data_IF_126145740074
#
_entry.id   IF_126145740074
#
_cell.length_a   1.000
_cell.length_b   1.000
_cell.length_c   1.000
_cell.angle_alpha   90.00
_cell.angle_beta   90.00
_cell.angle_gamma   90.00
#
_symmetry.space_group_name_H-M   'P 1'
#
loop_
_entity.id
_entity.type
_entity.pdbx_description
1 polymer ?
#
# COMPACT_ATOMS: atom_id res chain seq x y z
N UNK A 1 -3.69 -99.92 26.35
CA UNK A 1 -4.37 -98.73 25.73
C UNK A 1 -3.57 -97.99 27.06
N UNK A 2 -2.55 -97.49 27.22
CA UNK A 2 -1.42 -96.56 28.00
C UNK A 2 -0.66 -96.22 27.73
N UNK A 3 -0.21 -95.91 26.09
CA UNK A 3 0.98 -95.52 25.92
C UNK A 3 0.61 -94.23 25.01
N UNK A 4 -0.88 -94.39 24.23
CA UNK A 4 -1.45 -93.18 23.50
C UNK A 4 -1.92 -92.17 24.30
N UNK A 5 -1.86 -91.63 25.84
CA UNK A 5 -2.22 -90.87 26.61
C UNK A 5 -1.45 -89.65 26.55
N UNK A 6 -0.02 -90.05 26.60
CA UNK A 6 1.35 -89.44 26.91
C UNK A 6 1.25 -88.27 25.55
N UNK A 7 1.31 -89.59 24.47
CA UNK A 7 2.18 -88.37 23.29
C UNK A 7 1.02 -87.93 22.86
N UNK A 8 -0.41 -87.24 23.48
CA UNK A 8 -1.42 -86.41 22.83
C UNK A 8 -1.03 -85.24 24.38
N UNK A 9 -1.24 -85.35 25.34
CA UNK A 9 -0.37 -84.77 26.42
C UNK A 9 0.58 -83.51 25.96
N UNK A 10 1.89 -84.52 25.52
CA UNK A 10 3.05 -83.64 24.82
C UNK A 10 2.75 -82.65 24.14
N UNK A 11 1.79 -82.98 22.79
CA UNK A 11 1.74 -82.35 21.64
C UNK A 11 0.28 -81.45 22.10
N UNK A 12 -0.27 -81.57 22.97
CA UNK A 12 -0.46 -80.26 23.67
C UNK A 12 -0.40 -79.64 24.12
N UNK A 13 1.12 -79.94 24.81
CA UNK A 13 1.69 -78.65 25.76
C UNK A 13 2.67 -78.16 24.78
N UNK A 14 3.26 -78.80 23.39
CA UNK A 14 4.16 -78.02 22.50
C UNK A 14 3.34 -77.47 21.59
N UNK A 15 1.97 -77.04 21.48
CA UNK A 15 1.26 -76.17 20.95
C UNK A 15 0.89 -75.28 21.43
N UNK A 16 0.49 -75.39 22.60
CA UNK A 16 0.45 -74.37 23.57
C UNK A 16 1.32 -73.60 24.46
N UNK A 17 2.70 -74.01 24.49
CA UNK A 17 3.75 -73.34 24.91
C UNK A 17 4.53 -72.27 23.60
N UNK A 18 3.43 -72.74 22.03
CA UNK A 18 3.66 -72.01 21.45
C UNK A 18 2.73 -70.37 21.01
N UNK A 19 1.80 -70.35 22.27
CA UNK A 19 0.63 -69.22 21.58
C UNK A 19 1.10 -68.08 22.92
N UNK A 20 2.02 -67.59 23.13
CA UNK A 20 2.46 -67.20 23.51
C UNK A 20 3.62 -66.01 23.24
N UNK A 21 2.76 -65.86 21.91
CA UNK A 21 3.14 -64.90 21.10
C UNK A 21 1.76 -63.47 21.32
N UNK A 22 2.53 -63.02 22.50
CA UNK A 22 1.68 -61.50 22.59
C UNK A 22 2.44 -60.52 21.60
N UNK A 23 1.74 -60.41 20.50
CA UNK A 23 2.34 -59.60 19.41
C UNK A 23 2.79 -58.49 20.42
N UNK A 24 4.12 -57.86 19.88
CA UNK A 24 5.03 -56.64 20.09
C UNK A 24 4.08 -55.73 19.33
N UNK A 25 4.33 -54.83 20.30
CA UNK A 25 3.41 -53.21 19.26
C UNK A 25 4.24 -52.54 18.90
N UNK A 26 4.17 -52.14 17.33
CA UNK A 26 5.24 -52.45 16.51
C UNK A 26 5.24 -50.35 16.44
N UNK A 27 5.99 -50.04 16.39
CA UNK A 27 5.77 -47.81 16.89
C UNK A 27 7.39 -47.63 15.42
N UNK A 28 6.86 -46.74 14.82
CA UNK A 28 8.17 -46.64 13.88
C UNK A 28 9.26 -45.38 14.91
N UNK A 29 10.45 -46.08 14.69
CA UNK A 29 10.94 -45.01 14.97
C UNK A 29 12.15 -44.37 14.72
N UNK A 30 11.90 -42.94 14.78
CA UNK A 30 13.13 -42.25 13.85
C UNK A 30 13.29 -40.55 15.11
N UNK A 31 14.39 -40.07 14.20
CA UNK A 31 14.58 -38.78 15.26
C UNK A 31 14.90 -37.62 13.55
N UNK A 32 14.59 -36.61 13.75
CA UNK A 32 14.78 -35.56 13.34
C UNK A 32 14.54 -34.38 13.48
N UNK A 33 15.19 -32.93 13.26
CA UNK A 33 14.57 -31.90 13.37
C UNK A 33 13.99 -31.11 12.99
N UNK A 34 13.01 -29.95 13.13
CA UNK A 34 11.96 -29.62 12.34
C UNK A 34 12.28 -28.86 11.48
N UNK A 35 13.40 -28.66 11.03
CA UNK A 35 14.02 -27.78 9.96
C UNK A 35 15.12 -29.11 8.96
N UNK A 36 14.90 -30.42 9.30
CA UNK A 36 14.92 -31.26 8.54
C UNK A 36 13.92 -31.90 7.54
N UNK A 37 14.45 -32.19 6.26
CA UNK A 37 13.82 -32.26 5.03
C UNK A 37 13.31 -33.91 5.13
N UNK A 38 13.82 -34.50 6.35
CA UNK A 38 13.95 -36.20 6.55
C UNK A 38 12.44 -36.51 6.88
N UNK A 39 12.45 -37.69 6.69
CA UNK A 39 11.07 -38.56 6.53
C UNK A 39 10.56 -38.72 7.69
N UNK A 40 11.44 -38.00 9.49
CA UNK A 40 10.45 -38.60 10.53
C UNK A 40 9.64 -37.74 10.26
N UNK A 41 9.72 -36.42 9.78
CA UNK A 41 8.69 -35.17 9.71
C UNK A 41 7.79 -35.17 8.99
N UNK A 42 8.54 -35.82 7.54
CA UNK A 42 7.37 -35.32 6.35
C UNK A 42 6.28 -36.88 5.83
N UNK A 43 7.38 -38.37 6.39
CA UNK A 43 6.67 -39.63 5.97
C UNK A 43 7.15 -40.72 6.52
N UNK A 44 6.90 -40.43 8.17
CA UNK A 44 6.99 -41.37 9.37
C UNK A 44 6.80 -42.75 9.13
N UNK A 45 5.73 -43.06 7.90
CA UNK A 45 5.31 -44.32 7.62
C UNK A 45 6.15 -45.24 6.76
N UNK A 46 7.32 -44.44 6.45
CA UNK A 46 8.51 -45.18 5.76
C UNK A 46 9.64 -45.17 6.47
N UNK A 47 9.26 -45.34 8.18
CA UNK A 47 10.90 -45.90 8.86
C UNK A 47 10.67 -46.84 9.08
N UNK A 48 11.71 -47.22 9.73
CA UNK A 48 11.68 -48.62 10.69
C UNK A 48 10.73 -48.66 11.82
N UNK A 49 9.71 -49.64 11.72
CA UNK A 49 9.74 -50.14 12.96
C UNK A 49 10.38 -51.11 14.47
N UNK A 50 9.91 -50.74 15.29
CA UNK A 50 10.51 -51.35 16.65
C UNK A 50 9.05 -51.88 17.40
N UNK A 51 9.75 -52.71 18.17
CA UNK A 51 8.92 -53.63 19.20
C UNK A 51 8.96 -52.91 20.40
N UNK A 52 7.56 -52.31 20.84
CA UNK A 52 7.04 -52.02 21.86
C UNK A 52 5.97 -52.79 23.01
N UNK A 53 6.72 -52.25 24.21
CA UNK A 53 5.62 -53.26 24.99
C UNK A 53 4.38 -52.92 25.11
N UNK A 54 3.56 -51.16 25.11
CA UNK A 54 2.75 -51.02 25.60
C UNK A 54 1.86 -49.79 24.89
N UNK A 55 3.04 -48.41 24.16
CA UNK A 55 2.20 -47.37 23.63
C UNK A 55 3.62 -46.84 22.73
N UNK A 56 3.10 -46.22 21.26
CA UNK A 56 3.83 -45.86 20.73
C UNK A 56 3.83 -44.05 20.68
N UNK A 57 4.86 -43.33 20.61
CA UNK A 57 4.93 -42.15 21.02
C UNK A 57 5.45 -40.98 19.69
N UNK A 58 4.86 -40.17 19.59
CA UNK A 58 5.39 -38.75 18.83
C UNK A 58 5.51 -37.30 19.82
N UNK A 59 6.76 -37.40 19.91
CA UNK A 59 6.98 -36.13 20.84
C UNK A 59 8.11 -35.09 19.78
N UNK A 60 8.23 -33.63 20.53
CA UNK A 60 8.72 -32.59 20.03
C UNK A 60 9.38 -31.64 20.98
N UNK A 61 10.91 -31.81 21.07
CA UNK A 61 11.80 -31.35 22.20
C UNK A 61 12.73 -30.25 21.71
N UNK A 62 11.91 -28.92 21.96
CA UNK A 62 13.33 -27.92 21.75
C UNK A 62 13.13 -28.09 19.94
N UNK A 63 12.64 -28.04 19.11
CA UNK A 63 12.72 -28.38 17.86
C UNK A 63 12.93 -29.38 17.36
N UNK A 64 13.23 -30.95 17.89
CA UNK A 64 13.76 -32.63 17.54
C UNK A 64 12.81 -33.29 18.00
N UNK A 65 12.03 -33.65 16.60
CA UNK A 65 10.77 -34.58 16.36
C UNK A 65 11.40 -35.99 16.80
N UNK A 66 10.94 -36.66 17.63
CA UNK A 66 11.13 -38.18 18.17
C UNK A 66 9.61 -38.78 18.22
N UNK A 67 10.32 -40.03 17.31
CA UNK A 67 9.06 -41.49 17.33
C UNK A 67 9.89 -42.45 18.21
N UNK A 68 8.82 -43.08 18.61
CA UNK A 68 9.28 -44.61 18.97
C UNK A 68 8.11 -45.34 20.10
N UNK A 69 9.05 -45.72 20.94
CA UNK A 69 8.16 -46.63 22.38
C UNK A 69 8.28 -45.85 23.17
N UNK A 70 7.46 -45.24 24.02
CA UNK A 70 6.93 -44.48 25.20
C UNK A 70 7.53 -45.52 26.53
N UNK A 71 8.53 -44.94 27.24
CA UNK A 71 9.03 -45.61 28.55
C UNK A 71 7.96 -45.84 29.38
N UNK A 72 8.08 -46.77 30.07
CA UNK A 72 6.92 -47.11 31.65
C UNK A 72 7.46 -46.02 32.47
N UNK A 73 6.36 -45.11 32.22
CA UNK A 73 6.29 -43.92 33.44
C UNK A 73 6.83 -42.33 33.20
N UNK A 74 7.09 -42.50 31.84
CA UNK A 74 7.67 -41.31 30.79
C UNK A 74 5.96 -40.38 30.92
N UNK A 75 6.53 -39.07 30.75
CA UNK A 75 5.23 -38.28 30.93
C UNK A 75 5.22 -37.74 29.05
N UNK A 76 3.80 -37.87 28.78
CA UNK A 76 3.62 -37.45 27.45
C UNK A 76 2.59 -36.62 27.29
N UNK A 77 2.67 -35.41 27.03
CA UNK A 77 1.38 -34.20 27.10
C UNK A 77 1.42 -33.44 26.15
N UNK A 78 0.30 -33.61 25.61
CA UNK A 78 -0.11 -32.17 24.92
C UNK A 78 0.65 -30.45 24.81
N UNK A 79 0.84 -29.77 24.48
CA UNK A 79 1.06 -30.15 22.39
C UNK A 79 2.16 -30.86 22.14
N UNK A 80 3.43 -31.26 23.10
CA UNK A 80 4.52 -31.30 22.59
C UNK A 80 4.43 -32.74 22.30
N UNK A 81 3.68 -34.05 22.86
CA UNK A 81 3.78 -35.22 22.49
C UNK A 81 2.15 -35.93 23.07
N UNK A 82 2.16 -37.09 21.96
CA UNK A 82 0.67 -37.56 21.72
C UNK A 82 1.40 -39.34 21.87
N UNK A 83 0.71 -39.96 21.91
CA UNK A 83 0.36 -41.54 22.34
C UNK A 83 -0.63 -41.98 21.53
N UNK A 84 0.02 -43.59 21.77
CA UNK A 84 -1.24 -44.33 20.76
C UNK A 84 -0.83 -45.82 20.79
N UNK A 85 -1.48 -46.65 20.59
CA UNK A 85 -1.74 -47.84 21.60
C UNK A 85 -1.73 -49.43 20.05
N UNK A 86 -1.75 -48.81 19.16
CA UNK A 86 -1.85 -49.88 17.72
C UNK A 86 -0.87 -49.88 16.77
N UNK A 87 -0.89 -51.11 16.19
CA UNK A 87 0.65 -50.72 15.42
C UNK A 87 1.07 -49.65 14.24
N UNK A 88 2.40 -49.26 14.56
CA UNK A 88 2.56 -48.09 13.33
C UNK A 88 1.66 -46.72 13.67
N UNK A 89 0.95 -46.65 14.64
CA UNK A 89 0.24 -45.59 14.93
C UNK A 89 0.78 -43.70 15.31
N UNK A 90 1.47 -44.08 15.55
CA UNK A 90 2.66 -42.54 15.86
C UNK A 90 3.08 -41.99 14.54
N UNK A 91 2.25 -41.84 13.55
CA UNK A 91 2.05 -41.21 12.84
C UNK A 91 1.58 -39.38 12.47
N UNK A 92 1.75 -38.63 13.76
CA UNK A 92 0.73 -37.66 14.17
C UNK A 92 1.29 -36.82 13.23
N UNK A 93 0.48 -35.78 12.64
CA UNK A 93 1.23 -35.04 11.77
C UNK A 93 1.48 -33.41 13.03
N UNK A 94 2.79 -32.98 12.66
CA UNK A 94 2.55 -31.42 13.33
C UNK A 94 2.25 -30.49 12.74
N UNK A 95 1.83 -29.27 13.17
CA UNK A 95 1.33 -28.02 13.22
C UNK A 95 1.99 -26.94 13.97
N UNK A 96 2.04 -26.03 13.38
CA UNK A 96 2.53 -24.79 14.22
C UNK A 96 0.69 -24.26 15.12
N UNK A 97 0.83 -24.11 16.49
CA UNK A 97 -0.02 -23.92 17.30
C UNK A 97 -0.13 -22.66 18.13
N UNK A 98 -0.79 -21.91 18.26
CA UNK A 98 -0.70 -20.69 19.01
C UNK A 98 -2.49 -19.91 19.31
N UNK A 99 -3.27 -19.87 20.47
CA UNK A 99 -4.52 -19.71 20.50
C UNK A 99 -5.15 -18.16 20.48
N UNK A 100 -5.16 -17.36 19.88
CA UNK A 100 -5.67 -15.88 19.66
C UNK A 100 -4.40 -14.71 20.21
N UNK A 101 -3.20 -15.46 20.74
CA UNK A 101 -2.40 -14.70 20.89
C UNK A 101 -1.79 -13.98 19.85
N UNK A 102 -1.20 -12.28 20.07
CA UNK A 102 -0.67 -11.36 19.96
C UNK A 102 0.41 -11.91 18.30
N UNK A 103 1.40 -13.14 18.92
CA UNK A 103 2.73 -13.66 18.35
C UNK A 103 1.90 -14.62 17.06
N UNK A 104 0.84 -14.81 17.26
CA UNK A 104 -0.48 -15.65 16.19
C UNK A 104 -0.48 -14.79 14.71
N UNK A 105 -0.58 -13.87 14.78
CA UNK A 105 -1.06 -12.81 13.89
C UNK A 105 0.31 -11.93 13.50
N UNK A 106 1.28 -11.58 14.48
CA UNK A 106 2.17 -10.40 14.48
C UNK A 106 3.24 -10.63 13.61
N UNK A 107 3.86 -12.38 13.40
CA UNK A 107 4.79 -12.49 13.18
C UNK A 107 4.50 -14.18 12.10
N UNK A 108 5.42 -14.55 11.44
CA UNK A 108 5.70 -16.37 10.80
C UNK A 108 4.98 -17.09 11.59
N UNK A 109 5.34 -17.06 12.69
CA UNK A 109 5.18 -18.19 13.59
C UNK A 109 5.86 -19.43 12.87
N UNK A 110 7.31 -19.01 13.28
CA UNK A 110 8.07 -20.32 12.60
C UNK A 110 9.18 -20.78 13.32
N UNK A 111 8.97 -20.32 15.15
CA UNK A 111 9.70 -20.64 15.82
C UNK A 111 9.58 -22.02 16.43
N UNK A 112 10.72 -22.75 16.81
CA UNK A 112 9.60 -24.11 17.60
C UNK A 112 9.28 -24.28 18.88
N UNK A 113 8.79 -23.21 19.86
CA UNK A 113 7.89 -23.50 20.52
C UNK A 113 6.50 -23.21 20.39
N UNK A 114 6.29 -23.02 18.68
CA UNK A 114 4.79 -23.26 18.85
C UNK A 114 4.77 -24.32 17.91
N UNK A 115 5.82 -25.50 17.70
CA UNK A 115 5.55 -26.65 17.13
C UNK A 115 4.58 -27.50 17.88
N UNK A 116 3.60 -27.88 17.58
CA UNK A 116 2.28 -28.91 18.42
C UNK A 116 2.48 -30.25 17.13
N UNK A 117 2.16 -31.33 18.04
CA UNK A 117 1.73 -32.47 17.90
C UNK A 117 -0.01 -32.91 17.51
N UNK A 118 -0.48 -33.17 16.40
CA UNK A 118 -1.66 -33.42 16.23
C UNK A 118 -2.40 -34.64 17.13
N UNK A 119 -3.25 -34.71 17.92
CA UNK A 119 -3.65 -35.44 19.10
C UNK A 119 -4.96 -36.75 17.93
N UNK A 120 -5.26 -36.41 17.11
CA UNK A 120 -5.91 -37.36 16.41
C UNK A 120 -5.24 -37.59 15.08
N UNK A 121 -5.06 -38.68 14.30
CA UNK A 121 -5.21 -38.45 13.00
C UNK A 121 -5.63 -38.22 11.65
N UNK A 122 -5.57 -38.18 11.09
CA UNK A 122 -6.55 -37.24 9.79
C UNK A 122 -6.57 -35.29 10.03
N UNK A 123 -6.73 -35.02 11.37
CA UNK A 123 -6.16 -33.64 11.84
C UNK A 123 -5.40 -33.05 10.04
N UNK A 124 -5.41 -31.88 10.18
CA UNK A 124 -4.74 -30.55 9.32
C UNK A 124 -4.07 -29.65 10.07
N UNK A 125 -2.87 -28.56 9.87
CA UNK A 125 -3.16 -27.50 10.49
C UNK A 125 -3.63 -26.45 9.49
N UNK A 126 -4.40 -26.03 10.34
CA UNK A 126 -5.53 -24.55 10.52
C UNK A 126 -5.00 -23.35 10.70
N UNK A 127 -5.10 -21.97 10.41
CA UNK A 127 -5.32 -20.92 10.71
C UNK A 127 -6.89 -20.55 10.40
N UNK A 128 -7.29 -19.88 11.79
CA UNK A 128 -8.31 -19.43 12.18
C UNK A 128 -8.56 -17.98 12.03
N UNK A 129 -9.30 -16.94 12.11
CA UNK A 129 -9.24 -15.63 11.96
C UNK A 129 -10.74 -15.73 13.18
N UNK A 130 -10.38 -15.62 14.06
CA UNK A 130 -11.69 -15.54 15.69
C UNK A 130 -12.51 -14.31 15.22
N UNK A 131 -13.56 -14.48 15.82
CA UNK A 131 -14.37 -12.91 15.77
C UNK A 131 -13.78 -12.06 16.56
N UNK A 132 -13.20 -11.88 17.87
CA UNK A 132 -12.26 -10.67 18.15
C UNK A 132 -11.14 -10.11 16.98
N UNK A 133 -10.76 -10.85 15.91
CA UNK A 133 -9.79 -10.50 14.74
C UNK A 133 -8.98 -10.94 14.62
N UNK A 134 -8.56 -11.59 15.93
CA UNK A 134 -7.22 -12.40 16.35
C UNK A 134 -7.12 -13.53 15.66
N UNK A 135 -5.78 -14.20 15.22
CA UNK A 135 -5.93 -15.19 15.11
C UNK A 135 -5.16 -16.32 15.73
N UNK A 136 -6.03 -17.82 15.17
CA UNK A 136 -5.44 -19.27 16.36
C UNK A 136 -5.03 -20.39 15.04
N UNK A 137 -3.80 -20.47 15.31
CA UNK A 137 -2.85 -21.75 14.90
C UNK A 137 -3.47 -22.85 15.55
N UNK A 138 -3.85 -23.51 15.29
CA UNK A 138 -4.19 -24.92 15.91
C UNK A 138 -3.98 -26.12 14.75
N UNK A 139 -4.11 -27.68 15.26
CA UNK A 139 -4.38 -28.78 14.73
C UNK A 139 -5.70 -29.14 14.66
N UNK A 140 -6.61 -29.24 13.87
CA UNK A 140 -8.81 -29.22 13.09
C UNK A 140 -8.65 -29.81 12.05
N UNK A 141 -10.17 -30.00 11.76
CA UNK A 141 -10.45 -30.09 10.75
C UNK A 141 -10.34 -29.11 9.35
N UNK A 142 -10.50 -29.70 8.40
CA UNK A 142 -10.05 -28.88 7.04
C UNK A 142 -11.13 -28.32 7.08
N UNK A 143 -10.74 -26.81 6.74
CA UNK A 143 -11.19 -25.56 6.42
C UNK A 143 -12.57 -25.91 5.62
N UNK A 144 -13.91 -25.63 5.85
CA UNK A 144 -14.79 -25.57 4.68
C UNK A 144 -14.47 -24.97 3.57
N UNK A 145 -14.68 -25.32 1.99
CA UNK A 145 -14.74 -24.06 0.80
C UNK A 145 -15.12 -22.87 1.01
N UNK A 146 -14.45 -22.01 0.59
CA UNK A 146 -15.37 -20.76 0.02
C UNK A 146 -14.82 -19.71 1.78
N UNK A 147 -13.75 -19.91 2.47
CA UNK A 147 -13.98 -20.05 3.85
C UNK A 147 -12.56 -19.36 3.70
N UNK A 148 -11.86 -19.03 2.71
CA UNK A 148 -10.36 -18.69 2.48
C UNK A 148 -9.70 -17.42 3.51
N UNK A 149 -11.15 -16.35 3.08
CA UNK A 149 -10.48 -15.29 4.25
C UNK A 149 -10.36 -15.40 5.62
N UNK A 150 -10.98 -16.25 6.16
CA UNK A 150 -11.76 -16.61 7.60
C UNK A 150 -10.96 -18.27 8.26
N UNK A 151 -10.88 -18.96 7.37
CA UNK A 151 -9.71 -20.53 7.56
C UNK A 151 -9.18 -20.98 6.29
N UNK A 152 -7.65 -20.52 7.03
CA UNK A 152 -6.90 -21.93 5.94
C UNK A 152 -6.51 -23.00 6.43
N UNK A 153 -6.35 -23.96 5.68
CA UNK A 153 -6.34 -25.29 6.21
C UNK A 153 -5.28 -26.06 5.17
N UNK A 154 -4.21 -26.89 5.66
CA UNK A 154 -2.99 -27.59 4.87
C UNK A 154 -2.37 -28.93 5.52
N UNK A 155 -2.11 -29.96 5.01
CA UNK A 155 -1.91 -30.94 5.23
C UNK A 155 -0.36 -31.91 5.61
N UNK A 156 0.51 -30.90 5.49
CA UNK A 156 1.74 -30.95 5.22
C UNK A 156 2.28 -30.56 7.14
N UNK A 157 3.57 -30.59 7.66
CA UNK A 157 3.95 -30.94 8.65
C UNK A 157 4.20 -29.47 8.49
N UNK A 158 3.90 -28.34 9.68
CA UNK A 158 3.94 -26.98 9.73
C UNK A 158 3.96 -25.86 8.87
N UNK A 159 2.63 -26.44 7.45
CA UNK A 159 2.68 -25.37 6.71
C UNK A 159 1.78 -24.59 7.34
N UNK A 160 0.89 -24.53 8.47
CA UNK A 160 0.16 -23.16 8.29
C UNK A 160 1.08 -22.01 9.30
N UNK A 161 2.65 -21.72 8.28
CA UNK A 161 3.36 -20.40 8.66
C UNK A 161 2.98 -19.77 7.74
N UNK A 162 3.42 -17.68 8.07
CA UNK A 162 2.90 -16.68 7.34
C UNK A 162 1.84 -15.85 7.94
N UNK A 163 2.18 -15.02 7.44
CA UNK A 163 0.70 -14.08 7.57
C UNK A 163 -0.81 -14.34 7.64
N UNK A 164 -1.91 -14.81 8.07
CA UNK A 164 -3.18 -14.60 7.77
C UNK A 164 -4.20 -14.35 8.33
N UNK A 165 -4.96 -13.42 7.65
CA UNK A 165 -5.17 -13.66 6.30
C UNK A 165 -4.34 -13.08 5.66
N UNK A 166 -4.09 -13.81 4.17
CA UNK A 166 -3.43 -12.82 3.48
C UNK A 166 -2.86 -11.22 3.50
N UNK A 167 -3.99 -10.57 3.44
CA UNK A 167 -4.12 -9.12 3.42
C UNK A 167 -4.08 -8.61 4.73
N UNK A 168 -3.52 -9.41 5.84
CA UNK A 168 -3.21 -8.88 7.11
C UNK A 168 -2.04 -7.27 7.31
N UNK A 169 -3.10 -6.85 7.68
CA UNK A 169 -2.54 -5.05 7.92
C UNK A 169 -0.95 -5.37 7.98
N UNK A 170 -0.26 -5.09 7.35
CA UNK A 170 1.49 -4.84 7.54
C UNK A 170 2.30 -3.38 8.20
N UNK A 171 2.49 -3.11 9.08
CA UNK A 171 3.36 -2.18 9.64
C UNK A 171 4.75 -2.48 10.03
N UNK A 172 5.16 -1.30 10.20
CA UNK A 172 6.95 -0.97 10.40
C UNK A 172 6.65 -1.29 12.45
N UNK A 173 7.23 -1.81 12.40
CA UNK A 173 7.33 -2.29 14.50
C UNK A 173 8.42 -1.95 15.06
N UNK A 174 9.24 -1.40 15.73
CA UNK A 174 10.53 -1.42 16.41
C UNK A 174 10.05 -0.34 17.52
N UNK A 175 11.47 0.04 18.15
CA UNK A 175 11.92 1.30 19.37
C UNK A 175 13.02 1.36 19.35
N UNK A 176 13.16 2.90 19.64
CA UNK A 176 14.45 3.19 19.23
C UNK A 176 14.76 3.69 18.27
N UNK A 177 16.25 3.83 18.26
CA UNK A 177 17.35 4.08 16.62
C UNK A 177 16.73 3.89 15.62
N UNK A 178 16.79 2.58 15.93
CA UNK A 178 16.75 1.83 14.24
C UNK A 178 15.14 1.86 13.84
N UNK A 179 14.66 2.85 15.06
CA UNK A 179 13.06 3.15 14.08
C UNK A 179 12.90 4.26 12.85
N UNK A 180 14.26 5.40 12.68
CA UNK A 180 14.05 6.59 12.35
C UNK A 180 14.16 5.97 11.08
N UNK A 181 14.96 5.40 10.26
CA UNK A 181 14.90 4.63 9.16
C UNK A 181 14.68 3.14 8.88
N UNK A 182 13.03 3.33 8.19
CA UNK A 182 12.56 1.98 8.41
C UNK A 182 12.87 0.80 7.54
N UNK A 183 13.05 -0.58 7.50
CA UNK A 183 13.20 -0.91 6.27
C UNK A 183 12.51 -2.86 6.54
N UNK A 184 12.60 -3.42 5.80
CA UNK A 184 11.52 -4.77 5.31
C UNK A 184 12.00 -5.82 6.57
N UNK A 185 12.86 -5.45 7.47
CA UNK A 185 13.08 -6.57 8.40
C UNK A 185 12.60 -6.03 9.29
N UNK A 186 11.77 -4.92 9.36
CA UNK A 186 11.23 -4.56 10.93
C UNK A 186 9.55 -4.46 10.55
N UNK A 187 9.10 -5.35 9.68
CA UNK A 187 7.82 -5.19 9.31
C UNK A 187 7.40 -6.65 10.11
N UNK A 188 6.08 -6.45 10.62
CA UNK A 188 5.06 -7.01 11.31
C UNK A 188 3.63 -7.26 10.67
N UNK A 189 3.14 -8.21 10.99
CA UNK A 189 1.75 -8.26 11.11
C UNK A 189 0.99 -7.25 11.91
N UNK A 190 -0.37 -6.74 11.65
CA UNK A 190 -0.95 -6.87 12.96
C UNK A 190 -1.80 -7.66 13.61
N UNK A 191 -2.31 -7.72 15.24
CA UNK A 191 -3.09 -8.69 15.98
C UNK A 191 -4.47 -8.43 15.42
N UNK A 192 -4.66 -7.48 14.84
CA UNK A 192 -6.45 -7.60 14.32
C UNK A 192 -6.02 -7.02 13.29
N UNK A 193 -6.98 -7.06 12.14
CA UNK A 193 -7.21 -7.09 10.68
C UNK A 193 -7.75 -5.50 10.36
N UNK A 194 -8.22 -4.69 11.24
CA UNK A 194 -9.03 -3.14 11.10
C UNK A 194 -7.44 -2.42 11.99
N UNK A 195 -7.36 -3.01 12.06
CA UNK A 195 -5.61 -2.33 12.43
C UNK A 195 -5.27 -1.22 12.10
N UNK A 196 -4.74 0.27 12.94
CA UNK A 196 -3.74 1.30 11.46
C UNK A 196 -2.36 0.95 11.85
N UNK A 197 -1.47 1.48 11.50
CA UNK A 197 -0.39 2.03 11.57
C UNK A 197 0.04 2.66 12.73
N UNK A 198 0.92 3.20 13.12
CA UNK A 198 1.42 4.44 14.42
C UNK A 198 3.08 4.00 13.60
N UNK A 199 3.12 5.94 14.24
CA UNK A 199 4.54 6.31 14.68
C UNK A 199 4.28 7.22 15.62
N UNK A 200 5.32 6.98 16.70
CA UNK A 200 5.53 8.12 17.68
C UNK A 200 7.06 8.26 18.32
N UNK A 201 7.51 9.25 18.28
CA UNK A 201 8.71 9.99 18.42
C UNK A 201 8.85 11.01 19.13
N UNK A 202 10.41 11.09 19.95
CA UNK A 202 10.72 12.60 20.83
C UNK A 202 12.10 13.15 19.79
N UNK A 203 12.72 12.17 19.55
CA UNK A 203 13.69 12.22 18.55
C UNK A 203 14.51 10.89 17.08
N UNK A 204 14.77 11.83 16.60
CA UNK A 204 15.52 10.40 15.84
C UNK A 204 15.66 9.05 16.31
N UNK A 205 16.47 9.12 17.80
CA UNK A 205 16.93 8.23 18.22
C UNK A 205 16.36 7.51 19.17
N UNK A 206 14.66 7.97 19.29
CA UNK A 206 13.98 7.57 20.14
C UNK A 206 12.10 7.65 19.15
N UNK A 207 12.08 6.74 18.15
CA UNK A 207 11.19 6.63 17.97
C UNK A 207 10.48 4.83 18.11
N UNK A 208 9.17 5.43 18.17
CA UNK A 208 8.23 3.95 17.98
C UNK A 208 7.62 3.92 17.14
N UNK A 209 7.38 2.58 16.96
CA UNK A 209 6.45 2.41 15.46
C UNK A 209 5.89 0.86 15.69
N UNK A 210 4.22 0.83 15.63
CA UNK A 210 3.75 -0.36 15.47
C UNK A 210 2.64 -0.12 15.32
N UNK A 211 1.24 -1.07 15.60
CA UNK A 211 0.24 -1.13 14.97
C UNK A 211 -0.73 -0.93 16.24
N UNK A 212 -1.48 0.25 15.65
CA UNK A 212 -2.87 0.17 17.23
C UNK A 212 -3.34 -0.70 18.09
N UNK A 213 -3.35 -2.19 17.52
CA UNK A 213 -4.11 -2.91 17.55
C UNK A 213 -2.67 -3.73 19.41
N UNK A 214 -1.33 -2.91 19.13
CA UNK A 214 -0.06 -3.30 20.29
C UNK A 214 -0.94 -4.00 21.55
N UNK A 215 -0.33 -4.61 22.24
CA UNK A 215 -0.64 -4.45 23.82
C UNK A 215 0.73 -4.07 24.10
N UNK A 216 1.49 -3.02 23.76
CA UNK A 216 2.87 -2.39 24.17
C UNK A 216 1.93 -1.37 24.85
N UNK A 217 2.91 -0.73 25.96
CA UNK A 217 2.88 0.00 26.72
C UNK A 217 2.67 1.44 25.52
N UNK A 218 3.63 1.79 24.69
CA UNK A 218 4.06 2.67 23.74
C UNK A 218 2.91 2.42 22.65
N UNK A 219 1.81 3.26 22.54
CA UNK A 219 1.36 3.02 21.67
C UNK A 219 0.53 4.28 21.32
N UNK A 220 -0.05 4.63 19.95
CA UNK A 220 -0.90 5.36 19.56
C UNK A 220 -2.49 4.25 19.98
N UNK A 221 -3.37 5.09 20.13
CA UNK A 221 -4.81 4.66 19.52
C UNK A 221 -5.32 5.43 18.21
N UNK A 222 -6.34 4.45 17.91
CA UNK A 222 -6.45 4.31 16.81
C UNK A 222 -7.15 6.01 16.19
N UNK A 223 -7.81 6.37 17.39
CA UNK A 223 -8.62 7.73 17.70
C UNK A 223 -7.79 8.97 18.31
N UNK A 224 -6.48 8.56 18.37
CA UNK A 224 -5.61 9.23 18.87
C UNK A 224 -5.71 11.01 18.38
N UNK A 225 -5.50 11.69 19.52
CA UNK A 225 -5.73 12.97 19.05
C UNK A 225 -4.75 13.62 19.73
N UNK A 226 -3.71 12.82 19.92
CA UNK A 226 -2.20 13.04 20.28
C UNK A 226 -1.86 14.19 19.31
N UNK A 227 -0.67 14.96 19.45
CA UNK A 227 -0.11 15.76 18.36
C UNK A 227 1.00 14.75 18.12
N UNK A 228 1.54 13.93 18.78
CA UNK A 228 3.00 13.27 19.06
C UNK A 228 2.46 11.82 18.36
N UNK A 229 1.53 11.76 17.52
CA UNK A 229 0.84 9.88 16.70
C UNK A 229 0.70 10.76 15.69
N UNK A 230 1.16 9.81 14.91
CA UNK A 230 1.40 9.57 13.56
C UNK A 230 0.22 8.49 13.31
N UNK A 231 -0.88 8.31 12.94
CA UNK A 231 -1.77 6.85 12.29
C UNK A 231 -2.35 6.70 11.16
N UNK A 232 -2.38 5.98 10.39
CA UNK A 232 -2.50 5.67 9.20
C UNK A 232 -3.00 4.16 9.08
N UNK A 233 -3.72 4.22 8.16
CA UNK A 233 -4.73 3.09 7.95
C UNK A 233 -4.21 2.49 6.09
N UNK A 234 -2.79 2.42 5.71
CA UNK A 234 -2.66 1.31 4.50
C UNK A 234 -1.71 0.26 5.04
N UNK A 235 -0.75 -0.51 3.95
CA UNK A 235 0.14 -1.09 4.43
C UNK A 235 1.70 -0.44 4.11
N UNK A 236 2.63 -0.76 5.39
CA UNK A 236 3.56 0.38 5.98
C UNK A 236 4.00 1.70 5.66
N UNK A 237 2.81 2.81 5.70
CA UNK A 237 2.30 3.78 5.92
C UNK A 237 3.11 4.52 6.92
N UNK A 238 3.41 3.83 7.89
CA UNK A 238 4.55 4.49 9.38
C UNK A 238 5.28 4.40 9.02
N UNK A 239 5.62 4.97 7.55
CA UNK A 239 7.22 4.93 7.31
C UNK A 239 8.03 6.31 7.48
N UNK A 240 7.71 7.29 7.60
CA UNK A 240 7.91 9.04 7.92
C UNK A 240 9.05 8.93 9.09
N UNK A 241 10.48 9.23 8.66
CA UNK A 241 11.45 9.65 9.37
C UNK A 241 11.22 10.76 10.44
N UNK A 242 11.75 10.48 11.49
CA UNK A 242 11.33 12.08 12.35
C UNK A 242 11.74 12.77 12.15
N UNK A 243 12.89 13.65 10.87
CA UNK A 243 12.95 14.83 10.58
C UNK A 243 12.55 14.46 8.90
N UNK A 244 12.09 14.93 7.77
CA UNK A 244 12.16 14.45 6.17
C UNK A 244 11.94 16.02 5.76
N UNK A 245 12.38 15.88 4.42
CA UNK A 245 12.08 16.97 3.35
C UNK A 245 10.92 17.50 3.13
N UNK A 246 10.05 18.72 3.69
CA UNK A 246 8.71 18.95 2.87
C UNK A 246 8.78 19.32 2.01
N UNK A 247 9.52 19.37 1.36
CA UNK A 247 9.21 19.71 -0.67
C UNK A 247 9.88 21.10 -0.96
N UNK A 248 9.38 21.65 -1.83
CA UNK A 248 9.52 22.85 -2.20
C UNK A 248 8.03 23.98 -2.75
N UNK A 249 7.99 25.13 -2.33
CA UNK A 249 6.82 25.90 -3.05
C UNK A 249 6.94 27.01 -3.43
N UNK A 250 5.92 27.58 -4.11
CA UNK A 250 5.73 29.10 -4.33
C UNK A 250 5.21 29.57 -3.11
N UNK A 251 6.56 30.61 -2.25
CA UNK A 251 5.82 31.20 -1.15
C UNK A 251 5.80 32.71 -0.90
N UNK A 252 4.57 33.39 -1.52
CA UNK A 252 4.31 34.79 -1.35
C UNK A 252 2.87 35.40 -0.53
N UNK A 253 3.14 36.52 0.09
CA UNK A 253 1.77 37.06 0.49
C UNK A 253 1.48 38.01 -0.65
N UNK A 254 -0.08 37.98 -0.74
CA UNK A 254 -0.26 38.36 -1.99
C UNK A 254 0.19 38.48 -2.98
N UNK A 255 0.05 37.20 -3.66
CA UNK A 255 0.93 36.40 -4.94
C UNK A 255 -0.16 37.19 -5.92
N UNK A 256 1.00 37.32 -7.16
CA UNK A 256 0.25 37.06 -8.85
C UNK A 256 -0.71 36.18 -8.68
N UNK A 257 -1.96 36.16 -9.26
CA UNK A 257 -3.18 34.67 -9.10
C UNK A 257 -2.21 33.40 -9.92
N UNK A 258 -1.06 33.76 -11.25
CA UNK A 258 -0.47 33.13 -11.64
C UNK A 258 1.47 33.01 -11.21
N UNK A 259 1.42 31.94 -11.47
CA UNK A 259 3.37 32.13 -10.34
C UNK A 259 4.28 31.04 -11.51
N UNK A 260 5.10 30.90 -11.50
CA UNK A 260 5.79 30.21 -11.99
C UNK A 260 7.06 28.96 -11.21
N UNK A 261 6.46 27.54 -11.75
CA UNK A 261 6.99 26.66 -10.43
C UNK A 261 8.47 26.79 -10.14
N UNK A 262 9.46 27.31 -10.97
CA UNK A 262 10.31 27.19 -11.16
C UNK A 262 11.06 28.02 -9.90
N UNK A 263 10.51 28.98 -9.34
CA UNK A 263 10.34 30.00 -8.64
C UNK A 263 10.01 29.54 -7.16
N UNK A 264 9.53 28.50 -7.07
CA UNK A 264 9.72 27.73 -5.70
C UNK A 264 11.38 27.34 -4.86
N UNK A 265 10.76 27.61 -3.23
CA UNK A 265 11.73 27.81 -1.96
C UNK A 265 11.64 26.52 -1.84
N UNK A 266 12.51 25.96 -0.84
CA UNK A 266 12.27 25.00 -0.08
C UNK A 266 11.58 25.22 1.22
N UNK A 267 10.76 24.36 1.21
CA UNK A 267 10.04 24.15 2.82
C UNK A 267 10.60 23.62 4.08
N UNK A 268 12.05 23.58 4.04
CA UNK A 268 12.74 22.80 4.39
C UNK A 268 12.11 22.04 5.08
N UNK A 269 12.63 21.33 7.20
CA UNK A 269 12.59 19.89 7.35
C UNK A 269 11.17 19.92 7.90
N UNK A 270 10.16 19.35 7.54
CA UNK A 270 9.25 18.72 8.44
C UNK A 270 9.42 17.35 9.44
N UNK A 271 8.35 17.41 10.65
CA UNK A 271 8.84 16.67 11.61
C UNK A 271 7.53 15.12 11.21
N UNK A 272 7.76 13.94 11.40
CA UNK A 272 6.86 12.68 10.92
C UNK A 272 5.51 13.12 11.29
N UNK A 273 5.31 13.64 11.79
CA UNK A 273 3.57 13.91 12.40
C UNK A 273 3.12 14.99 11.94
N UNK A 274 4.20 16.30 10.88
CA UNK A 274 3.18 17.36 10.31
C UNK A 274 2.98 16.67 8.99
N UNK A 275 2.27 17.86 8.14
CA UNK A 275 1.77 17.71 7.03
C UNK A 275 3.10 18.00 5.91
N UNK A 276 3.11 18.10 4.55
CA UNK A 276 3.76 18.24 3.73
C UNK A 276 3.43 18.47 2.48
N UNK A 277 3.87 19.47 1.78
CA UNK A 277 2.93 19.70 0.40
C UNK A 277 2.96 21.22 0.47
N UNK A 278 2.42 21.79 -0.63
CA UNK A 278 2.20 23.56 -1.03
C UNK A 278 0.51 23.75 -0.79
N UNK A 279 0.68 24.77 -0.16
CA UNK A 279 -0.84 25.24 -0.11
C UNK A 279 -1.11 26.79 -0.75
N UNK A 280 -2.36 26.98 -1.41
CA UNK A 280 -2.61 28.50 -1.69
C UNK A 280 -4.07 28.99 -1.07
N UNK A 281 -4.11 30.15 -0.34
CA UNK A 281 -5.24 30.58 0.49
C UNK A 281 -5.66 31.95 -0.39
N UNK A 282 -6.90 31.86 -0.49
CA UNK A 282 -7.39 33.37 -1.11
C UNK A 282 -8.51 33.84 -0.42
N UNK A 283 -8.31 35.20 -0.37
CA UNK A 283 -9.04 35.84 0.23
C UNK A 283 -9.67 37.40 -0.70
N UNK A 284 -10.47 37.26 -0.72
CA UNK A 284 -10.80 38.28 -1.78
C UNK A 284 -9.80 38.62 -3.26
N UNK A 285 -9.20 39.45 -3.34
CA UNK A 285 -8.21 39.51 -4.29
C UNK A 285 -6.81 39.26 -3.85
N UNK A 286 -6.19 38.85 -2.58
CA UNK A 286 -5.44 38.55 -1.91
C UNK A 286 -4.77 36.90 -1.94
N UNK A 287 -4.04 36.07 -2.94
CA UNK A 287 -3.45 35.07 -2.90
C UNK A 287 -2.37 35.08 -1.76
N UNK A 288 -2.33 33.73 -0.61
CA UNK A 288 -1.08 33.69 -0.30
C UNK A 288 -0.69 32.16 0.05
N UNK A 289 0.36 32.08 -1.09
CA UNK A 289 0.84 30.62 -0.67
C UNK A 289 2.26 30.35 0.00
N UNK A 290 2.22 28.84 0.25
CA UNK A 290 3.53 28.43 1.56
C UNK A 290 2.96 27.02 1.51
N UNK A 291 4.09 26.29 2.40
CA UNK A 291 4.24 25.52 2.80
C UNK A 291 3.13 24.59 4.11
N UNK A 292 2.58 23.56 3.31
CA UNK A 292 1.55 22.98 4.60
C UNK A 292 2.56 22.84 5.83
N UNK A 293 3.27 22.23 5.95
CA UNK A 293 4.62 22.17 7.28
C UNK A 293 4.54 23.31 8.41
N UNK A 294 4.45 24.52 7.71
CA UNK A 294 4.57 25.92 8.44
C UNK A 294 2.58 26.55 8.88
N UNK A 295 1.99 25.67 7.94
CA UNK A 295 0.42 26.52 8.35
C UNK A 295 0.02 25.75 9.34
N UNK A 296 0.10 26.44 10.73
CA UNK A 296 -0.89 25.99 11.72
C UNK A 296 -2.20 25.78 12.09
N UNK A 297 -3.30 26.44 11.20
CA UNK A 297 -4.22 26.08 11.04
C UNK A 297 -5.15 25.11 10.18
N UNK A 298 -3.51 24.29 9.56
CA UNK A 298 -3.97 23.06 9.02
C UNK A 298 -4.24 24.22 7.11
N UNK A 299 -4.78 23.16 5.99
CA UNK A 299 -5.33 23.70 4.93
C UNK A 299 -6.84 23.27 4.57
N UNK A 300 -7.84 23.68 4.67
CA UNK A 300 -9.07 23.56 4.84
C UNK A 300 -9.92 24.56 3.51
N UNK A 301 -11.18 23.87 3.57
CA UNK A 301 -12.11 24.87 2.59
C UNK A 301 -12.62 25.70 3.29
N UNK A 302 -12.95 25.81 5.19
CA UNK A 302 -13.23 27.02 5.52
C UNK A 302 -12.21 28.27 5.57
N UNK A 303 -10.76 28.07 5.81
CA UNK A 303 -10.34 29.24 5.35
C UNK A 303 -9.63 28.88 3.94
N UNK A 304 -10.56 28.94 2.68
CA UNK A 304 -10.18 28.70 1.22
C UNK A 304 -8.73 28.82 0.64
N UNK A 305 -8.57 27.41 1.61
CA UNK A 305 -7.52 26.85 1.01
C UNK A 305 -7.49 25.14 0.37
N UNK A 306 -6.24 25.71 -0.48
CA UNK A 306 -6.40 24.40 -1.60
C UNK A 306 -4.88 23.93 -1.40
N UNK A 307 -4.42 22.75 -1.66
CA UNK A 307 -3.37 21.69 -0.91
C UNK A 307 -3.06 20.78 -2.19
N UNK A 308 -1.59 21.36 -2.68
CA UNK A 308 -0.96 20.38 -3.65
C UNK A 308 0.48 19.21 -3.06
N UNK A 309 0.98 18.41 -3.32
CA UNK A 309 1.91 17.99 -2.97
C UNK A 309 3.47 17.74 -3.80
N UNK A 310 3.12 17.92 -4.84
CA UNK A 310 4.69 18.34 -6.04
C UNK A 310 4.96 19.30 -5.70
N UNK A 311 6.26 19.37 -5.56
CA UNK A 311 7.19 20.26 -5.85
C UNK A 311 6.53 21.47 -6.85
N UNK A 312 6.77 22.91 -6.24
CA UNK A 312 6.24 24.09 -6.98
C UNK A 312 4.73 23.87 -7.31
N UNK A 313 3.69 23.13 -7.10
CA UNK A 313 2.55 22.62 -7.38
C UNK A 313 1.42 23.82 -7.77
N UNK A 314 1.83 24.51 -6.26
CA UNK A 314 0.93 25.55 -5.82
C UNK A 314 1.35 27.23 -7.03
N UNK A 315 1.00 26.82 -8.02
CA UNK A 315 0.94 27.74 -8.96
C UNK A 315 -0.30 28.62 -9.14
N UNK A 316 -1.33 28.36 -9.61
CA UNK A 316 -2.34 28.92 -9.98
C UNK A 316 -3.15 28.96 -8.60
N UNK A 317 -4.04 30.33 -8.46
CA UNK A 317 -4.73 30.50 -7.82
C UNK A 317 -6.23 29.66 -7.73
N UNK A 318 -6.53 29.06 -8.70
CA UNK A 318 -7.79 28.74 -9.39
C UNK A 318 -7.63 27.98 -10.63
N UNK A 319 -9.36 27.85 -11.24
CA UNK A 319 -8.91 27.27 -12.42
C UNK A 319 -8.19 28.44 -13.30
N UNK A 320 -7.31 28.31 -14.44
CA UNK A 320 -6.83 29.51 -14.95
C UNK A 320 -7.96 29.45 -16.47
N UNK A 321 -8.36 30.63 -16.47
CA UNK A 321 -9.57 31.05 -17.11
C UNK A 321 -8.84 31.97 -18.26
N UNK A 322 -9.42 32.15 -19.32
CA UNK A 322 -9.61 33.14 -20.41
C UNK A 322 -10.85 33.80 -20.66
N UNK A 323 -10.95 35.32 -21.14
CA UNK A 323 -12.03 35.69 -21.75
C UNK A 323 -12.15 34.80 -23.26
N UNK A 324 -13.15 34.66 -23.67
CA UNK A 324 -13.23 33.62 -24.71
C UNK A 324 -14.83 34.62 -25.27
N UNK A 325 -14.52 35.27 -26.33
CA UNK A 325 -15.15 36.02 -27.18
C UNK A 325 -15.02 36.39 -28.68
N UNK A 326 -15.76 36.80 -29.30
CA UNK A 326 -15.47 37.58 -30.66
C UNK A 326 -16.55 38.25 -30.98
N UNK A 327 -16.24 39.66 -31.55
CA UNK A 327 -16.62 40.59 -31.59
C UNK A 327 -18.25 40.67 -32.00
N UNK A 328 -18.44 40.32 -33.34
CA UNK A 328 -19.85 40.00 -34.04
C UNK A 328 -20.99 39.20 -32.99
N UNK A 329 -20.39 38.76 -32.17
CA UNK A 329 -20.99 38.21 -31.22
C UNK A 329 -21.44 38.78 -30.03
N UNK A 330 -20.27 39.19 -29.27
CA UNK A 330 -20.24 39.88 -27.90
C UNK A 330 -19.63 41.37 -28.20
N UNK A 331 -20.79 42.54 -27.69
CA UNK A 331 -20.56 43.65 -28.80
C UNK A 331 -19.17 44.39 -27.32
N UNK A 332 -19.17 43.20 -25.98
CA UNK A 332 -18.07 43.96 -25.00
C UNK A 332 -16.51 43.64 -25.55
N UNK A 333 -16.42 42.63 -26.21
CA UNK A 333 -14.79 41.81 -26.95
C UNK A 333 -14.17 42.40 -27.35
N UNK A 334 -14.56 43.70 -28.17
CA UNK A 334 -13.85 44.03 -28.69
C UNK A 334 -13.11 45.77 -27.33
N UNK A 335 -13.94 46.17 -26.70
CA UNK A 335 -13.13 47.00 -26.24
C UNK A 335 -12.90 46.41 -24.74
N UNK A 336 -13.99 45.36 -24.13
CA UNK A 336 -13.47 45.18 -22.72
C UNK A 336 -13.29 45.86 -21.62
N UNK A 337 -14.50 47.00 -21.82
CA UNK A 337 -14.95 48.18 -21.31
C UNK A 337 -15.30 47.22 -19.55
N UNK A 338 -15.43 46.47 -19.35
CA UNK A 338 -16.33 45.94 -18.42
C UNK A 338 -15.84 43.69 -18.60
N UNK A 339 -14.43 43.52 -18.62
CA UNK A 339 -13.54 42.17 -18.88
C UNK A 339 -14.37 41.10 -18.08
N UNK A 340 -15.19 41.81 -16.64
CA UNK A 340 -15.60 40.17 -15.75
C UNK A 340 -17.11 40.05 -16.31
N UNK A 341 -17.31 40.97 -16.92
CA UNK A 341 -18.79 40.56 -17.67
C UNK A 341 -18.21 39.70 -18.50
N UNK A 342 -17.28 39.56 -19.37
CA UNK A 342 -17.70 39.20 -20.45
C UNK A 342 -17.53 37.49 -20.21
N UNK A 343 -17.70 36.54 -21.58
CA UNK A 343 -17.82 34.71 -20.98
C UNK A 343 -16.24 34.72 -20.72
N UNK A 344 -15.99 33.28 -20.15
CA UNK A 344 -14.75 33.14 -19.62
C UNK A 344 -14.96 31.29 -20.15
N UNK A 345 -13.20 31.14 -20.46
CA UNK A 345 -13.28 29.50 -20.41
C UNK A 345 -12.00 28.98 -19.62
N UNK A 346 -12.02 27.79 -19.56
CA UNK A 346 -11.04 27.38 -18.61
C UNK A 346 -10.04 26.71 -19.71
N UNK A 347 -8.78 27.11 -19.48
CA UNK A 347 -7.64 27.19 -20.30
C UNK A 347 -6.72 26.30 -19.71
N UNK A 348 -6.57 25.14 -19.52
CA UNK A 348 -5.66 24.00 -18.43
C UNK A 348 -3.98 24.39 -18.89
N UNK A 349 -3.79 24.86 -19.88
CA UNK A 349 -2.15 25.46 -20.44
C UNK A 349 -2.29 26.44 -20.47
N UNK A 350 -2.91 27.13 -19.52
CA UNK A 350 -2.28 28.78 -18.76
C UNK A 350 -1.75 29.84 -19.83
N UNK A 351 -2.60 29.82 -20.91
CA UNK A 351 -1.98 30.93 -21.84
C UNK A 351 -3.53 31.22 -22.84
N UNK A 352 -3.38 32.29 -22.59
CA UNK A 352 -4.46 33.48 -23.47
C UNK A 352 -4.01 33.96 -24.60
N UNK A 353 -4.84 34.37 -25.51
CA UNK A 353 -4.60 34.91 -26.77
C UNK A 353 -5.81 36.06 -26.63
N UNK A 354 -5.40 37.03 -27.44
CA UNK A 354 -6.43 38.13 -28.24
C UNK A 354 -5.66 38.75 -29.77
N UNK A 355 -6.87 38.84 -30.46
CA UNK A 355 -6.06 39.53 -31.62
C UNK A 355 -7.13 39.88 -32.74
N UNK A 356 -7.12 40.23 -33.83
CA UNK A 356 -7.81 40.65 -34.79
C UNK A 356 -7.94 40.08 -35.98
N UNK A 357 -8.61 39.44 -36.34
CA UNK A 357 -8.60 38.92 -37.77
C UNK A 357 -9.92 38.92 -38.36
N UNK A 358 -9.75 39.54 -39.89
CA UNK A 358 -11.41 39.99 -40.91
C UNK A 358 -12.24 40.56 -40.29
N UNK A 359 -11.07 41.72 -39.53
CA UNK A 359 -11.73 42.99 -38.71
C UNK A 359 -12.63 42.04 -37.19
N UNK A 360 -12.41 41.20 -37.01
CA UNK A 360 -13.49 41.05 -35.42
C UNK A 360 -12.08 40.83 -34.13
N UNK A 361 -12.27 41.09 -33.45
CA UNK A 361 -11.62 41.05 -32.06
C UNK A 361 -12.04 39.51 -31.71
N UNK A 362 -11.22 38.81 -31.74
CA UNK A 362 -11.33 37.38 -30.86
C UNK A 362 -9.93 37.46 -30.04
N UNK A 363 -10.86 36.36 -28.75
CA UNK A 363 -10.08 36.39 -27.24
C UNK A 363 -10.30 35.18 -27.17
N UNK A 364 -9.36 34.21 -26.31
CA UNK A 364 -9.57 32.42 -26.29
C UNK A 364 -8.42 31.66 -25.28
N UNK A 365 -8.43 30.59 -25.26
CA UNK A 365 -7.39 30.13 -24.52
C UNK A 365 -6.21 29.36 -25.88
N UNK A 366 -5.74 30.14 -26.25
CA UNK A 366 -3.43 30.04 -27.19
C UNK A 366 -3.78 28.57 -27.62
N UNK A 367 -3.74 27.32 -26.82
CA UNK A 367 -3.88 26.24 -27.58
C UNK A 367 -5.45 25.41 -27.93
N UNK A 368 -6.26 26.73 -27.97
CA UNK A 368 -7.55 26.47 -28.49
C UNK A 368 -7.82 27.17 -29.92
N UNK A 369 -6.69 28.29 -30.20
CA UNK A 369 -6.76 28.87 -31.28
C UNK A 369 -6.12 28.12 -32.85
N UNK A 370 -6.56 28.21 -33.69
CA UNK A 370 -6.30 27.34 -35.24
C UNK A 370 -4.73 27.17 -35.23
N UNK A 371 -4.37 26.27 -35.89
CA UNK A 371 -2.63 26.59 -36.13
C UNK A 371 -1.87 28.27 -37.16
N UNK A 372 -3.05 28.57 -38.05
CA UNK A 372 -2.68 29.54 -38.67
C UNK A 372 -2.87 30.71 -37.39
N UNK A 373 -3.60 31.03 -36.41
CA UNK A 373 -3.43 32.00 -35.97
C UNK A 373 -2.49 31.81 -34.59
N UNK A 374 -2.37 30.88 -34.47
CA UNK A 374 -0.84 30.20 -33.41
C UNK A 374 0.44 30.87 -34.07
N UNK A 375 0.66 30.89 -35.21
CA UNK A 375 1.21 31.10 -35.85
C UNK A 375 1.36 32.63 -36.45
N UNK A 376 0.64 33.23 -36.45
CA UNK A 376 0.45 34.86 -36.50
C UNK A 376 0.90 35.40 -35.32
N UNK A 377 0.12 35.14 -33.92
CA UNK A 377 0.71 35.06 -32.77
C UNK A 377 1.88 34.76 -32.28
N UNK A 378 2.78 33.58 -32.69
CA UNK A 378 4.34 33.29 -31.84
C UNK A 378 5.25 34.35 -33.05
N UNK A 379 4.52 34.95 -34.62
CA UNK A 379 5.74 35.59 -35.35
C UNK A 379 5.26 36.64 -35.08
N UNK A 380 4.46 37.34 -34.10
CA UNK A 380 4.08 38.58 -33.92
C UNK A 380 3.33 39.37 -34.90
N UNK A 381 3.15 38.86 -36.43
CA UNK A 381 2.42 39.64 -37.41
C UNK A 381 1.47 40.78 -36.99
N UNK A 382 2.10 41.93 -37.59
CA UNK A 382 1.70 43.49 -37.31
C UNK A 382 -0.37 43.70 -37.53
N UNK A 383 -0.20 43.10 -38.77
CA UNK A 383 -1.75 43.29 -38.80
C UNK A 383 -2.71 42.55 -38.32
N UNK A 384 -2.25 41.76 -37.38
CA UNK A 384 -3.41 40.46 -36.57
C UNK A 384 -3.30 41.20 -35.30
N UNK A 385 -2.24 42.25 -34.93
CA UNK A 385 -2.17 42.78 -33.68
C UNK A 385 -2.40 41.45 -32.50
N UNK A 386 -1.63 40.72 -32.43
CA UNK A 386 -1.82 39.37 -31.63
C UNK A 386 -0.93 39.65 -30.44
N UNK A 387 -1.44 39.45 -29.38
CA UNK A 387 -0.90 39.40 -27.84
C UNK A 387 -1.46 37.61 -27.45
N UNK A 388 -0.49 37.42 -26.92
CA UNK A 388 -0.28 36.47 -25.40
C UNK A 388 0.05 36.43 -25.03
N UNK A 389 -0.96 36.31 -23.39
CA UNK A 389 0.03 36.47 -21.79
C UNK A 389 -0.59 34.85 -21.01
N UNK A 390 0.05 34.58 -20.02
CA UNK A 390 -0.21 33.53 -19.52
C UNK A 390 -0.34 33.95 -17.62
N UNK A 391 -1.59 34.91 -17.61
CA UNK A 391 -2.23 35.51 -16.28
C UNK A 391 -3.66 34.91 -16.43
N UNK A 392 -4.17 34.54 -15.55
CA UNK A 392 -5.92 34.43 -15.82
C UNK A 392 -6.94 35.71 -16.38
N UNK A 393 -7.49 35.28 -17.24
CA UNK A 393 -8.53 36.58 -17.69
C UNK A 393 -7.05 37.78 -18.60
N UNK A 394 -6.13 37.48 -18.47
CA UNK A 394 -5.05 38.24 -18.94
C UNK A 394 -5.10 38.84 -20.58
N UNK A 395 -6.36 38.72 -21.20
CA UNK A 395 -6.42 38.94 -22.39
C UNK A 395 -7.45 40.00 -22.20
N UNK A 396 -7.34 41.37 -21.91
CA UNK A 396 -8.28 42.03 -21.47
C UNK A 396 -8.34 43.03 -22.15
N UNK A 397 -7.59 43.57 -22.63
CA UNK A 397 -6.93 44.46 -23.20
C UNK A 397 -7.75 45.27 -24.75
N UNK A 398 -7.88 46.23 -24.72
CA UNK A 398 -8.84 46.80 -25.79
C UNK A 398 -7.81 46.75 -27.62
N UNK A 399 -8.55 46.04 -28.56
CA UNK A 399 -8.30 46.13 -29.83
C UNK A 399 -8.02 47.99 -30.34
N UNK A 400 -6.91 48.21 -30.96
CA UNK A 400 -6.70 49.28 -31.22
C UNK A 400 -6.99 49.60 -32.93
N UNK A 401 -8.15 50.30 -33.16
CA UNK A 401 -9.36 50.40 -34.13
C UNK A 401 -8.03 51.44 -35.44
N UNK A 402 -7.23 51.71 -35.24
CA UNK A 402 -6.44 52.36 -36.49
C UNK A 402 -5.38 51.52 -37.59
N UNK A 403 -5.66 50.47 -36.96
CA UNK A 403 -4.79 49.15 -37.69
C UNK A 403 -5.73 48.38 -38.90
N UNK A 404 -7.08 48.46 -39.07
CA UNK A 404 -7.92 48.12 -40.15
C UNK A 404 -8.19 49.16 -41.23
N UNK A 405 -7.70 50.67 -41.36
CA UNK A 405 -8.06 51.40 -42.21
C UNK A 405 -6.66 51.27 -43.37
N UNK A 406 -6.25 50.52 -43.38
CA UNK A 406 -5.04 50.62 -44.26
C UNK A 406 -5.42 49.33 -45.73
N UNK A 407 -6.47 48.72 -45.66
CA UNK A 407 -6.69 47.72 -47.12
C UNK A 407 -7.66 48.19 -48.17
N UNK A 408 -8.48 49.97 -48.01
CA UNK A 408 -9.26 50.02 -49.41
C UNK A 408 -8.18 50.59 -50.54
N UNK A 409 -7.07 50.69 -50.51
CA UNK A 409 -5.88 51.37 -51.35
C UNK A 409 -4.71 50.77 -52.25
N UNK A 410 -4.99 49.61 -53.22
CA UNK A 410 -4.23 48.68 -53.94
C UNK A 410 -4.70 47.85 -54.41
N UNK A 411 -5.98 47.55 -55.24
CA UNK A 411 -6.25 46.86 -56.03
C UNK A 411 -6.65 47.67 -57.82
N UNK A 412 -6.23 49.11 -57.80
CA UNK A 412 -6.80 49.77 -58.64
C UNK A 412 -5.98 50.36 -59.53
N UNK A 413 -4.39 49.79 -59.60
CA UNK A 413 -3.16 50.57 -60.37
C UNK A 413 -2.11 49.21 -60.49
N UNK A 414 -2.45 48.06 -60.69
CA UNK A 414 -1.48 47.05 -61.55
C UNK A 414 -1.94 46.46 -62.52
N UNK A 415 -2.84 46.99 -63.63
CA UNK A 415 -3.56 46.05 -64.46
C UNK A 415 -3.35 47.20 -65.89
N UNK A 416 -2.35 48.18 -65.82
CA UNK A 416 -2.14 49.13 -67.12
C UNK A 416 -0.61 49.54 -67.34
N UNK A 417 0.21 48.18 -67.44
CA UNK A 417 1.72 48.67 -68.24
C UNK A 417 2.41 47.12 -68.16
N UNK A 418 1.70 45.92 -68.87
CA UNK A 418 1.48 44.97 -69.22
C UNK A 418 1.36 44.51 -71.05
N UNK A 419 1.13 45.48 -71.30
CA UNK A 419 0.78 45.60 -73.17
C UNK A 419 1.53 46.63 -73.83
N UNK A 420 3.03 46.96 -73.79
CA UNK A 420 3.57 47.24 -74.74
C UNK A 420 5.34 46.93 -74.36
N UNK A 421 5.19 45.84 -75.44
CA UNK A 421 6.79 45.24 -75.47
C UNK A 421 6.90 43.94 -75.55
N UNK A 422 6.42 43.20 -76.70
CA UNK A 422 6.26 41.88 -77.62
C UNK A 422 6.80 42.62 -79.27
N UNK A 423 7.94 43.25 -79.36
CA UNK A 423 8.36 43.86 -80.53
C UNK A 423 8.86 42.77 -81.67
N UNK A 424 8.34 43.20 -83.10
CA UNK A 424 8.98 42.33 -84.11
C UNK A 424 9.13 40.55 -84.25
N UNK A 425 8.48 39.56 -84.60
CA UNK A 425 8.53 39.27 -85.62
C UNK A 425 6.89 38.68 -86.15
#
# INVERSE_FOLDING_TARGET
>A
MREYSLCMIVIAAFIASQLDSTLALQCYSCTSTTNDTGNCLTSPSTQTSTACETECYTQITAGTLTRGCLTTGAACTLPSCSTCKTDNCNVNLVCQECLGEENCATTNVTLTQYNAVCPKIGQVCVNQLNGNQTVTRQCGDACAAGTESTCSSCSASLCNVGLFPANRRQCYNCTGENCNAVSNTLVAGCSQIDAGCFTTGTSASNMTRGCTSATTEIKCASDSTDPSCLVCNSDFCNSPTYEREAGSCIICENCAAQQVATDAKSCGQAKYNQEVGCYTITSGTNVNRGCLNTLESGCSTTNACTSCSENGCNVAAGEFTCIKCISNEDTGCWSASDPNTLPVVDCPNGTCYSGVWNELGVRGCFTAASLQMQYQCNAKVEVYQCDTCTESMCNKLPFNGAGALRHVGVVGMLMGVVIALRSAL
#
